data_IF_776396291896
#
_entry.id   IF_776396291896
#
_cell.length_a   1.000
_cell.length_b   1.000
_cell.length_c   1.000
_cell.angle_alpha   90.00
_cell.angle_beta   90.00
_cell.angle_gamma   90.00
#
_symmetry.space_group_name_H-M   'P 1'
#
loop_
_entity.id
_entity.type
_entity.pdbx_description
1 polymer ?
#
# COMPACT_ATOMS: atom_id res chain seq x y z
N UNK A 1 -17.83 -24.05 65.91
CA UNK A 1 -19.13 -23.77 64.53
C UNK A 1 -18.39 -22.88 63.57
N UNK A 2 -17.95 -22.98 62.09
CA UNK A 2 -18.19 -22.36 61.64
C UNK A 2 -17.53 -23.65 60.18
N UNK A 3 -18.29 -24.15 59.35
CA UNK A 3 -18.17 -24.53 58.25
C UNK A 3 -18.43 -23.90 57.08
N UNK A 4 -17.72 -23.82 56.17
CA UNK A 4 -18.15 -22.98 54.68
C UNK A 4 -16.98 -22.29 54.33
N UNK A 5 -15.84 -22.91 52.94
CA UNK A 5 -16.42 -22.72 51.83
C UNK A 5 -14.95 -23.27 51.10
N UNK A 6 -15.03 -24.21 50.78
CA UNK A 6 -13.68 -25.24 50.12
C UNK A 6 -14.77 -24.87 48.29
N UNK A 7 -14.27 -24.23 47.64
CA UNK A 7 -15.52 -24.72 46.28
C UNK A 7 -14.20 -24.46 45.13
N UNK A 8 -14.32 -25.47 44.42
CA UNK A 8 -14.08 -25.21 42.86
C UNK A 8 -12.72 -25.04 42.22
N UNK A 9 -11.45 -25.42 42.68
CA UNK A 9 -9.88 -24.84 41.29
C UNK A 9 -9.99 -26.73 40.95
N UNK A 10 -10.73 -27.19 40.00
CA UNK A 10 -10.10 -28.28 39.37
C UNK A 10 -11.13 -29.13 38.51
N UNK A 11 -11.83 -28.25 37.59
CA UNK A 11 -11.95 -28.47 35.96
C UNK A 11 -11.84 -27.35 34.97
N UNK A 12 -10.49 -27.41 34.39
CA UNK A 12 -10.30 -26.80 33.77
C UNK A 12 -8.97 -26.72 33.04
N UNK A 13 -8.33 -28.50 32.86
CA UNK A 13 -7.48 -28.34 31.97
C UNK A 13 -7.84 -29.77 31.30
N UNK A 14 -8.64 -30.07 30.98
CA UNK A 14 -8.75 -31.42 29.85
C UNK A 14 -10.22 -30.98 28.55
N UNK A 15 -9.16 -30.03 27.88
CA UNK A 15 -10.02 -29.71 26.15
C UNK A 15 -9.15 -28.77 25.09
N UNK A 16 -8.16 -30.06 24.82
CA UNK A 16 -6.88 -29.51 23.91
C UNK A 16 -6.02 -30.75 23.24
N UNK A 17 -6.64 -32.20 23.26
CA UNK A 17 -6.26 -33.38 22.91
C UNK A 17 -7.22 -33.91 21.59
N UNK A 18 -8.34 -33.28 21.21
CA UNK A 18 -9.40 -34.36 20.22
C UNK A 18 -8.62 -33.06 19.13
N UNK A 19 -7.66 -32.77 18.77
CA UNK A 19 -6.92 -32.93 17.23
C UNK A 19 -6.67 -34.15 17.11
N UNK A 20 -7.51 -35.23 17.13
CA UNK A 20 -8.39 -36.06 15.67
C UNK A 20 -6.99 -35.88 14.58
N UNK A 21 -7.03 -37.17 14.17
CA UNK A 21 -6.10 -37.53 13.15
C UNK A 21 -6.96 -37.40 12.15
N UNK A 22 -7.14 -35.88 11.47
CA UNK A 22 -7.24 -35.49 10.37
C UNK A 22 -6.48 -35.81 9.25
N UNK A 23 -7.16 -36.84 8.29
CA UNK A 23 -6.70 -37.82 7.17
C UNK A 23 -5.73 -36.36 6.06
N UNK A 24 -4.49 -36.20 6.77
CA UNK A 24 -3.40 -35.49 5.28
C UNK A 24 -4.04 -35.64 3.96
N UNK A 25 -4.37 -34.69 3.34
CA UNK A 25 -4.99 -35.00 1.26
C UNK A 25 -4.04 -35.59 0.90
N UNK A 26 -3.59 -37.13 0.71
CA UNK A 26 -2.57 -38.15 -0.08
C UNK A 26 -2.68 -37.63 -1.52
N UNK A 27 -2.10 -36.73 -1.89
CA UNK A 27 -1.58 -36.62 -3.61
C UNK A 27 -2.65 -36.08 -4.51
N UNK A 28 -3.82 -36.12 -4.17
CA UNK A 28 -4.67 -35.14 -4.84
C UNK A 28 -4.67 -33.79 -4.84
N UNK A 29 -4.23 -33.43 -6.16
CA UNK A 29 -4.37 -31.53 -6.59
C UNK A 29 -5.59 -31.38 -6.51
N UNK A 30 -6.12 -30.03 -5.19
CA UNK A 30 -6.90 -29.71 -5.18
C UNK A 30 -7.14 -28.37 -6.45
N UNK A 31 -8.02 -28.53 -7.01
CA UNK A 31 -8.31 -27.02 -7.85
C UNK A 31 -9.77 -26.81 -8.30
N UNK A 32 -10.16 -25.53 -8.94
CA UNK A 32 -11.58 -25.11 -9.27
C UNK A 32 -11.80 -23.82 -7.88
N UNK A 33 -12.91 -24.39 -7.34
CA UNK A 33 -13.31 -23.18 -6.24
C UNK A 33 -13.19 -24.24 -5.06
N UNK A 34 -12.33 -23.81 -3.95
CA UNK A 34 -12.17 -24.24 -2.67
C UNK A 34 -12.27 -23.14 -1.93
N UNK A 35 -13.15 -24.01 -0.93
CA UNK A 35 -13.64 -23.26 0.73
C UNK A 35 -12.72 -23.53 1.11
N UNK A 36 -11.95 -21.74 2.04
CA UNK A 36 -11.19 -21.98 2.80
C UNK A 36 -11.72 -21.17 4.10
N UNK A 37 -10.90 -21.17 4.99
CA UNK A 37 -11.05 -20.74 6.34
C UNK A 37 -9.57 -19.90 6.65
N UNK A 38 -10.09 -18.41 6.73
CA UNK A 38 -9.08 -17.39 6.84
C UNK A 38 -9.55 -15.66 7.47
N UNK A 39 -8.44 -15.29 8.22
CA UNK A 39 -8.75 -14.24 8.38
C UNK A 39 -9.44 -12.95 7.33
N UNK A 40 -10.55 -12.37 7.33
CA UNK A 40 -11.24 -11.60 6.21
C UNK A 40 -12.18 -10.54 6.51
N UNK A 41 -11.99 -9.74 5.81
CA UNK A 41 -12.60 -8.21 5.89
C UNK A 41 -14.03 -8.60 6.11
N UNK A 42 -14.77 -7.54 7.07
CA UNK A 42 -16.29 -7.34 7.63
C UNK A 42 -16.74 -6.25 6.24
N UNK A 43 -17.54 -5.96 6.42
CA UNK A 43 -18.19 -5.03 5.71
C UNK A 43 -17.58 -3.44 6.20
N UNK A 44 -17.03 -3.86 6.77
CA UNK A 44 -17.14 -2.54 8.50
C UNK A 44 -15.51 -2.33 8.04
N UNK A 45 -14.83 -3.32 7.10
CA UNK A 45 -13.56 -3.63 7.43
C UNK A 45 -12.42 -4.40 8.46
N UNK A 46 -13.39 -4.50 9.22
CA UNK A 46 -12.98 -5.17 10.56
C UNK A 46 -12.69 -6.33 10.21
N UNK A 47 -11.71 -7.70 10.59
CA UNK A 47 -11.10 -9.03 10.23
C UNK A 47 -11.31 -9.55 11.46
N UNK A 48 -12.46 -10.80 10.65
CA UNK A 48 -12.25 -12.05 11.50
C UNK A 48 -12.00 -12.98 11.00
N UNK A 49 -11.96 -14.09 11.35
CA UNK A 49 -12.04 -15.62 10.82
C UNK A 49 -13.04 -16.06 10.01
N UNK A 50 -12.97 -16.18 8.84
CA UNK A 50 -14.71 -16.23 7.77
C UNK A 50 -13.99 -17.33 6.98
N UNK A 51 -15.60 -18.03 6.36
CA UNK A 51 -15.43 -19.15 5.65
C UNK A 51 -15.35 -18.31 4.14
N UNK A 52 -14.24 -18.19 3.22
CA UNK A 52 -14.16 -17.58 1.96
C UNK A 52 -13.72 -18.70 0.97
N UNK A 53 -14.92 -18.37 -0.21
CA UNK A 53 -14.47 -19.35 -1.51
C UNK A 53 -13.18 -18.80 -2.44
N UNK A 54 -12.56 -19.23 -2.22
CA UNK A 54 -10.96 -18.95 -3.55
C UNK A 54 -12.09 -19.59 -4.70
N UNK A 55 -11.51 -18.91 -5.96
CA UNK A 55 -11.59 -19.63 -7.19
C UNK A 55 -10.57 -19.35 -7.81
N UNK A 56 -10.73 -20.05 -9.81
CA UNK A 56 -9.85 -20.03 -10.59
C UNK A 56 -8.37 -20.54 -9.96
N UNK A 57 -8.38 -21.86 -8.91
CA UNK A 57 -7.18 -22.50 -8.54
C UNK A 57 -7.06 -23.37 -9.14
N UNK A 58 -5.32 -23.53 -9.96
CA UNK A 58 -5.10 -24.80 -10.65
C UNK A 58 -4.68 -25.42 -9.29
N UNK A 59 -3.99 -25.09 -8.05
CA UNK A 59 -3.55 -26.08 -7.39
C UNK A 59 -3.51 -25.55 -5.61
N UNK A 60 -4.24 -25.92 -5.24
CA UNK A 60 -4.35 -25.50 -3.73
C UNK A 60 -3.34 -25.72 -2.61
N UNK A 61 -2.24 -26.60 -2.82
CA UNK A 61 -0.77 -26.99 -2.26
C UNK A 61 -0.20 -25.53 -2.62
N UNK A 62 0.43 -25.23 -3.65
CA UNK A 62 1.16 -24.01 -4.04
C UNK A 62 0.32 -22.78 -4.26
N UNK A 63 -0.70 -23.08 -3.80
CA UNK A 63 -1.85 -21.56 -4.09
C UNK A 63 -1.24 -21.15 -5.53
N UNK A 64 -1.71 -21.79 -6.15
CA UNK A 64 -1.66 -21.70 -7.70
C UNK A 64 -2.97 -21.08 -8.78
N UNK A 65 -3.04 -19.90 -9.15
CA UNK A 65 -4.23 -20.23 -10.02
C UNK A 65 -4.52 -18.72 -10.57
N UNK A 66 -5.25 -18.28 -10.95
CA UNK A 66 -5.86 -17.43 -12.26
C UNK A 66 -5.26 -15.84 -11.61
N UNK A 67 -5.21 -15.76 -10.12
CA UNK A 67 -5.18 -14.41 -9.36
C UNK A 67 -3.51 -14.21 -9.33
N UNK A 68 -3.40 -15.43 -7.85
CA UNK A 68 -1.82 -15.01 -7.43
C UNK A 68 -0.76 -16.12 -8.10
N UNK A 69 0.53 -15.97 -7.82
CA UNK A 69 1.66 -17.05 -7.83
C UNK A 69 2.74 -16.64 -7.34
N UNK A 70 3.11 -17.47 -6.03
CA UNK A 70 3.29 -17.42 -4.97
C UNK A 70 4.74 -17.77 -5.26
N UNK A 71 6.14 -16.87 -4.94
CA UNK A 71 7.70 -17.70 -5.10
C UNK A 71 8.02 -17.15 -3.22
N UNK A 72 8.39 -18.52 -2.73
CA UNK A 72 9.37 -18.28 -1.44
C UNK A 72 10.47 -17.70 -1.13
N UNK A 73 10.61 -16.94 -0.49
CA UNK A 73 12.14 -16.38 -0.26
C UNK A 73 12.62 -16.17 -1.72
N UNK A 74 12.35 -15.31 -2.44
CA UNK A 74 12.54 -14.71 -4.13
C UNK A 74 13.64 -13.91 -4.00
N UNK A 75 14.39 -14.22 -4.89
CA UNK A 75 15.56 -13.10 -5.26
C UNK A 75 14.93 -12.92 -6.55
N UNK A 76 15.06 -11.41 -6.49
CA UNK A 76 14.39 -10.15 -7.40
C UNK A 76 15.53 -9.73 -8.52
N UNK A 77 15.25 -10.25 -9.96
CA UNK A 77 15.71 -10.21 -10.99
C UNK A 77 15.19 -8.61 -11.76
N UNK A 78 15.49 -8.29 -12.71
CA UNK A 78 15.23 -7.45 -13.63
C UNK A 78 13.91 -7.38 -14.32
N UNK A 79 13.43 -8.92 -14.42
CA UNK A 79 12.10 -8.85 -15.11
C UNK A 79 11.61 -10.29 -14.70
N UNK A 80 11.39 -9.66 -13.52
CA UNK A 80 10.95 -10.78 -12.33
C UNK A 80 11.49 -11.63 -11.34
N UNK A 81 10.88 -12.44 -10.27
CA UNK A 81 11.25 -12.99 -8.91
C UNK A 81 11.21 -14.65 -9.06
N UNK A 82 12.59 -15.00 -8.99
CA UNK A 82 12.66 -16.35 -9.01
C UNK A 82 13.06 -16.93 -6.89
N UNK A 83 12.77 -18.08 -7.45
CA UNK A 83 12.86 -18.64 -5.74
C UNK A 83 12.00 -20.06 -5.99
N UNK A 84 12.05 -20.75 -4.46
CA UNK A 84 10.78 -22.15 -4.68
C UNK A 84 9.72 -21.81 -4.84
N UNK A 85 9.03 -23.02 -5.51
CA UNK A 85 7.37 -22.40 -5.06
C UNK A 85 6.93 -22.69 -3.81
N UNK A 86 6.58 -22.32 -3.02
CA UNK A 86 6.16 -22.63 -1.39
C UNK A 86 4.81 -23.73 -1.32
N UNK A 87 5.36 -24.73 -0.64
CA UNK A 87 3.87 -25.52 -0.36
C UNK A 87 3.07 -25.08 0.64
N UNK A 88 1.93 -24.80 0.80
CA UNK A 88 0.69 -24.77 1.56
C UNK A 88 0.36 -25.79 2.09
N UNK A 89 0.16 -25.94 4.05
CA UNK A 89 -0.55 -27.29 4.30
C UNK A 89 -1.92 -26.52 5.15
N UNK A 90 -3.12 -27.25 4.48
CA UNK A 90 -4.33 -27.07 5.17
C UNK A 90 -4.56 -28.44 5.16
N UNK A 91 -5.79 -28.50 6.93
CA UNK A 91 -6.10 -29.50 7.35
C UNK A 91 -7.67 -29.16 6.64
N UNK A 92 -8.34 -30.60 6.14
CA UNK A 92 -9.76 -30.07 5.91
C UNK A 92 -10.30 -31.09 7.05
N UNK A 93 -12.00 -29.93 7.36
CA UNK A 93 -12.66 -30.25 7.88
C UNK A 93 -13.59 -31.40 7.53
N UNK A 94 -14.18 -31.79 8.24
CA UNK A 94 -15.52 -33.05 8.13
C UNK A 94 -16.73 -32.27 7.26
N UNK A 95 -16.85 -30.63 7.37
CA UNK A 95 -17.25 -30.11 6.67
C UNK A 95 -16.78 -29.75 4.90
N UNK A 96 -15.43 -30.23 5.02
CA UNK A 96 -14.88 -29.97 3.15
C UNK A 96 -14.28 -28.58 3.36
N UNK A 97 -14.61 -27.60 4.56
CA UNK A 97 -13.19 -26.26 4.77
C UNK A 97 -11.84 -26.44 4.50
N UNK A 98 -10.86 -25.93 4.17
CA UNK A 98 -9.48 -26.25 4.34
C UNK A 98 -9.27 -25.07 5.25
N UNK A 99 -8.34 -25.36 6.38
CA UNK A 99 -8.40 -24.94 7.19
C UNK A 99 -6.50 -24.57 7.24
N UNK A 100 -5.57 -23.38 6.89
CA UNK A 100 -4.49 -23.35 6.96
C UNK A 100 -3.73 -23.74 8.36
N UNK A 101 -2.99 -24.55 7.90
CA UNK A 101 -2.28 -25.53 9.31
C UNK A 101 -0.66 -24.43 9.51
N UNK A 102 -0.28 -23.07 9.25
CA UNK A 102 1.03 -22.78 9.71
C UNK A 102 0.57 -20.79 9.32
N UNK A 103 1.44 -20.07 9.42
CA UNK A 103 1.36 -18.79 9.29
C UNK A 103 1.81 -19.00 7.57
N UNK A 104 2.53 -19.20 7.12
CA UNK A 104 2.57 -19.30 5.73
C UNK A 104 1.59 -19.46 4.87
N UNK A 105 0.74 -20.33 5.14
CA UNK A 105 -0.25 -21.11 4.17
C UNK A 105 -1.34 -20.00 4.72
N UNK A 106 -1.45 -19.61 5.67
CA UNK A 106 -2.30 -18.70 6.00
C UNK A 106 -2.20 -17.39 5.38
N UNK A 107 -1.05 -17.15 5.18
CA UNK A 107 -0.98 -15.73 4.22
C UNK A 107 -1.04 -15.72 2.45
N UNK A 108 -0.85 -17.09 2.37
CA UNK A 108 -0.82 -17.07 0.82
C UNK A 108 -2.37 -17.46 0.18
N UNK A 109 -3.32 -17.98 1.52
CA UNK A 109 -4.56 -17.75 1.28
C UNK A 109 -5.14 -16.86 1.22
N UNK A 110 -5.13 -15.80 2.25
CA UNK A 110 -5.26 -14.63 2.50
C UNK A 110 -4.82 -13.75 1.33
N UNK A 111 -3.93 -13.66 0.64
CA UNK A 111 -3.08 -12.76 -0.56
C UNK A 111 -4.06 -13.58 -1.59
N UNK A 112 -4.32 -14.65 -1.59
CA UNK A 112 -4.95 -14.96 -3.08
C UNK A 112 -6.53 -14.51 -3.09
N UNK A 113 -7.47 -14.54 -2.04
CA UNK A 113 -8.31 -14.00 -1.76
C UNK A 113 -8.94 -12.38 -1.90
N UNK A 114 -7.73 -11.90 -1.37
CA UNK A 114 -7.19 -10.70 -1.87
C UNK A 114 -7.00 -10.05 -3.07
N UNK A 115 -6.31 -10.82 -3.87
CA UNK A 115 -5.99 -10.59 -4.99
C UNK A 115 -7.22 -11.21 -6.06
N UNK A 116 -7.21 -12.07 -6.07
CA UNK A 116 -9.02 -12.12 -6.58
C UNK A 116 -10.11 -11.08 -6.55
N UNK A 117 -10.26 -10.97 -5.28
CA UNK A 117 -11.41 -9.54 -5.27
C UNK A 117 -10.76 -8.01 -5.95
N UNK A 118 -9.17 -7.70 -6.07
CA UNK A 118 -8.85 -6.40 -6.67
C UNK A 118 -8.88 -6.62 -7.71
N UNK A 119 -8.73 -8.07 -8.61
CA UNK A 119 -9.02 -8.50 -10.21
C UNK A 119 -10.26 -7.92 -10.31
N UNK A 120 -11.70 -8.18 -9.47
CA UNK A 120 -12.87 -8.05 -9.58
C UNK A 120 -12.97 -6.23 -9.47
N UNK A 121 -12.25 -5.65 -9.00
CA UNK A 121 -12.22 -4.30 -8.50
C UNK A 121 -11.32 -3.90 -9.81
N UNK A 122 -10.41 -3.79 -9.94
CA UNK A 122 -9.75 -3.50 -11.43
C UNK A 122 -11.00 -3.41 -12.80
N UNK A 123 -11.77 -4.40 -12.76
CA UNK A 123 -12.85 -4.73 -13.80
C UNK A 123 -13.61 -4.00 -13.73
N UNK A 124 -14.30 -3.36 -12.37
CA UNK A 124 -14.99 -2.62 -11.73
C UNK A 124 -15.10 -1.24 -12.62
N UNK A 125 -13.63 -1.02 -12.14
CA UNK A 125 -12.97 0.47 -11.97
C UNK A 125 -12.47 0.51 -13.97
N UNK A 126 -12.41 -0.15 -14.94
CA UNK A 126 -12.42 -0.58 -16.19
C UNK A 126 -10.48 -0.35 -16.49
N UNK A 127 -10.16 -1.06 -15.42
CA UNK A 127 -8.59 -1.15 -15.60
C UNK A 127 -8.39 -2.80 -16.01
N UNK A 128 -8.93 -3.69 -16.00
CA UNK A 128 -8.94 -5.03 -15.74
C UNK A 128 -7.55 -5.81 -16.59
N UNK A 129 -7.21 -4.87 -17.94
CA UNK A 129 -6.11 -5.17 -18.86
C UNK A 129 -4.72 -3.83 -18.54
N UNK A 130 -5.00 -3.42 -17.64
CA UNK A 130 -3.74 -2.85 -17.23
C UNK A 130 -2.78 -3.73 -16.75
N UNK A 131 -2.67 -4.83 -15.45
CA UNK A 131 -2.15 -5.95 -14.91
C UNK A 131 -2.01 -7.25 -16.09
N UNK A 132 -1.12 -7.95 -15.86
CA UNK A 132 -0.96 -8.91 -16.26
C UNK A 132 -1.39 -9.87 -14.93
N UNK A 133 -2.11 -10.88 -14.92
CA UNK A 133 -2.42 -11.84 -13.96
C UNK A 133 -2.04 -13.26 -14.46
N UNK A 134 -1.77 -14.23 -13.49
CA UNK A 134 -1.96 -14.13 -12.20
C UNK A 134 -0.45 -13.05 -11.88
N UNK A 135 -0.58 -12.55 -10.56
CA UNK A 135 0.35 -11.72 -10.37
C UNK A 135 1.16 -12.30 -9.68
N UNK A 136 2.71 -11.73 -9.57
CA UNK A 136 3.66 -12.63 -8.98
C UNK A 136 4.00 -11.94 -7.51
N UNK A 137 4.24 -12.78 -6.62
CA UNK A 137 4.05 -12.48 -5.27
C UNK A 137 5.32 -13.47 -4.30
N UNK A 138 6.23 -12.34 -3.76
CA UNK A 138 7.56 -12.99 -3.58
C UNK A 138 6.88 -13.11 -1.55
N UNK A 139 7.14 -14.31 -1.51
CA UNK A 139 6.43 -14.41 0.40
C UNK A 139 7.80 -14.88 0.75
N UNK A 140 8.15 -14.22 2.52
CA UNK A 140 9.18 -14.13 3.12
C UNK A 140 10.23 -13.23 2.41
N UNK A 141 10.44 -12.36 1.79
CA UNK A 141 11.32 -11.64 0.76
C UNK A 141 12.61 -11.42 1.86
N UNK A 142 13.25 -11.93 1.64
CA UNK A 142 14.83 -11.41 2.09
C UNK A 142 15.47 -10.01 2.15
N UNK A 143 14.52 -8.86 2.04
CA UNK A 143 15.86 -7.58 1.56
C UNK A 143 16.60 -7.22 2.52
N UNK A 144 17.97 -6.77 2.56
CA UNK A 144 18.76 -6.21 3.33
C UNK A 144 18.51 -4.56 3.07
N UNK A 145 18.71 -3.62 4.05
CA UNK A 145 19.08 -2.35 4.19
C UNK A 145 20.41 -1.82 3.69
N UNK A 146 20.47 -0.75 4.27
CA UNK A 146 21.87 -0.02 3.67
C UNK A 146 23.32 -0.34 4.70
N UNK A 147 22.20 -0.51 6.05
CA UNK A 147 23.22 -1.41 7.71
C UNK A 147 22.99 -2.67 7.70
N UNK A 148 23.02 -3.35 6.24
CA UNK A 148 22.95 -4.64 6.15
C UNK A 148 22.07 -5.40 6.61
N UNK A 149 20.93 -5.05 7.97
CA UNK A 149 20.14 -5.20 8.36
C UNK A 149 18.71 -5.92 7.45
N UNK A 150 18.12 -7.67 7.78
CA UNK A 150 17.00 -7.74 7.05
C UNK A 150 16.04 -7.06 7.56
N UNK A 151 15.58 -6.38 6.38
CA UNK A 151 13.42 -5.54 6.45
C UNK A 151 13.10 -6.74 7.28
N UNK A 152 12.03 -6.47 7.87
CA UNK A 152 11.09 -6.86 8.96
C UNK A 152 9.96 -5.68 8.67
N UNK A 153 8.60 -6.18 8.59
CA UNK A 153 7.30 -5.32 9.06
C UNK A 153 7.40 -4.62 7.81
N UNK A 154 7.52 -5.00 6.68
CA UNK A 154 7.64 -4.14 5.38
C UNK A 154 6.51 -4.74 4.42
N UNK A 155 6.37 -4.13 3.07
CA UNK A 155 5.67 -4.96 2.22
C UNK A 155 6.02 -4.17 1.11
N UNK A 156 6.26 -3.87 -0.42
CA UNK A 156 6.43 -3.78 -1.30
C UNK A 156 6.41 -4.02 -2.74
N UNK A 157 5.34 -3.10 -3.53
CA UNK A 157 5.70 -4.06 -5.07
C UNK A 157 6.97 -3.17 -5.70
N UNK A 158 7.47 -3.50 -6.45
CA UNK A 158 8.84 -3.64 -7.11
C UNK A 158 8.38 -3.50 -8.55
N UNK A 159 8.74 -2.17 -9.52
CA UNK A 159 8.66 -2.21 -10.72
C UNK A 159 9.40 -2.55 -11.35
N UNK A 160 10.34 -3.15 -11.26
CA UNK A 160 11.21 -3.61 -12.43
C UNK A 160 10.85 -5.17 -12.34
N UNK A 161 10.78 -5.91 -11.12
CA UNK A 161 9.98 -7.25 -11.38
C UNK A 161 8.95 -7.68 -11.67
N UNK A 162 8.22 -6.56 -11.54
CA UNK A 162 6.85 -6.58 -11.43
C UNK A 162 5.71 -7.45 -10.52
N UNK A 163 6.62 -7.48 -9.50
CA UNK A 163 6.26 -8.77 -8.34
C UNK A 163 5.81 -7.59 -6.77
N UNK A 164 4.92 -7.98 -5.90
CA UNK A 164 4.82 -7.62 -4.81
C UNK A 164 5.43 -8.27 -3.77
N UNK A 165 6.28 -7.61 -2.99
CA UNK A 165 7.01 -8.54 -2.14
C UNK A 165 6.40 -8.09 -0.70
N UNK A 166 6.25 -9.33 -0.11
CA UNK A 166 5.87 -9.62 1.47
C UNK A 166 6.91 -10.18 1.94
N UNK A 167 7.59 -8.99 2.72
CA UNK A 167 8.58 -9.59 4.16
C UNK A 167 8.00 -9.98 5.11
N UNK A 168 9.27 -11.29 5.88
CA UNK A 168 8.48 -11.21 7.23
C UNK A 168 8.16 -10.17 8.26
N UNK A 169 7.18 -10.63 8.76
CA UNK A 169 7.07 -9.62 10.20
C UNK A 169 8.04 -9.90 11.56
N UNK A 170 7.54 -9.48 12.38
CA UNK A 170 8.31 -9.82 13.61
C UNK A 170 7.10 -9.86 14.58
N UNK A 171 7.77 -10.97 15.67
CA UNK A 171 6.53 -11.33 16.43
C UNK A 171 5.64 -10.53 17.63
N UNK A 172 4.56 -10.63 17.59
CA UNK A 172 3.47 -9.91 17.93
C UNK A 172 2.93 -8.75 17.32
N UNK A 173 3.05 -8.64 16.12
CA UNK A 173 2.37 -7.67 15.48
C UNK A 173 1.62 -7.99 14.55
N UNK A 174 0.63 -7.51 13.75
CA UNK A 174 -0.01 -8.68 12.62
C UNK A 174 0.49 -7.95 11.69
N UNK A 175 1.02 -9.42 11.10
CA UNK A 175 1.42 -9.48 9.49
C UNK A 175 0.79 -8.51 8.43
N UNK A 176 1.38 -8.26 7.84
CA UNK A 176 0.66 -6.94 6.57
C UNK A 176 0.62 -8.12 5.48
N UNK A 177 0.72 -9.15 5.27
CA UNK A 177 0.46 -10.34 4.16
C UNK A 177 -0.73 -10.43 4.78
N UNK A 178 -1.46 -9.79 5.66
CA UNK A 178 -2.94 -10.49 5.92
C UNK A 178 -3.64 -8.98 6.22
N UNK A 179 -3.69 -7.85 6.09
CA UNK A 179 -3.84 -6.85 6.12
C UNK A 179 -4.25 -5.82 4.61
N UNK A 180 -6.14 -6.24 4.72
CA UNK A 180 -6.61 -5.85 3.49
C UNK A 180 -5.93 -4.59 2.63
N UNK A 181 -6.55 -3.73 3.99
CA UNK A 181 -5.66 -1.94 2.72
C UNK A 181 -4.58 -2.25 2.68
N UNK A 182 -2.72 -2.76 3.48
CA UNK A 182 -1.67 -3.19 2.76
C UNK A 182 -1.75 -3.68 1.37
N UNK A 183 -2.59 -4.75 1.13
CA UNK A 183 -2.45 -5.57 -0.09
C UNK A 183 -2.51 -5.02 -1.00
N UNK A 184 -3.88 -4.00 -0.95
CA UNK A 184 -4.58 -3.34 -1.42
C UNK A 184 -3.30 -2.21 -2.26
N UNK A 185 -3.01 -1.61 -1.23
CA UNK A 185 -2.28 -0.19 -1.23
C UNK A 185 -0.46 -0.70 -2.08
N UNK A 186 -0.14 -1.84 -1.97
CA UNK A 186 0.93 -2.80 -2.90
C UNK A 186 0.27 -3.05 -4.48
N UNK A 187 -0.98 -3.30 -4.07
CA UNK A 187 -1.61 -3.57 -5.41
C UNK A 187 -1.37 -2.27 -6.60
N UNK A 188 -1.97 -1.08 -5.66
CA UNK A 188 -1.83 0.08 -6.24
C UNK A 188 -0.79 0.23 -7.21
N UNK A 189 0.53 0.45 -6.31
CA UNK A 189 1.41 0.71 -6.52
C UNK A 189 2.03 0.09 -8.45
N UNK A 190 1.35 -1.29 -8.35
CA UNK A 190 1.38 -1.73 -9.81
C UNK A 190 0.91 -0.72 -10.89
N UNK A 191 -0.48 -0.74 -10.59
CA UNK A 191 -1.72 0.30 -11.04
C UNK A 191 -0.85 1.45 -12.02
N UNK A 192 -0.54 2.31 -10.76
CA UNK A 192 0.20 3.71 -10.62
C UNK A 192 1.50 3.09 -11.68
N UNK A 193 1.79 2.52 -11.65
CA UNK A 193 3.32 2.01 -12.27
C UNK A 193 2.80 2.10 -13.94
N UNK A 194 2.07 1.18 -13.83
CA UNK A 194 1.71 0.96 -15.38
C UNK A 194 1.01 2.16 -16.09
N UNK A 195 0.06 2.96 -15.26
CA UNK A 195 -0.45 4.04 -16.16
C UNK A 195 0.17 5.34 -15.79
N UNK A 196 1.43 5.52 -15.13
CA UNK A 196 2.15 6.78 -14.47
C UNK A 196 3.03 6.77 -14.98
N UNK A 197 3.93 5.59 -14.00
CA UNK A 197 5.50 6.16 -13.90
C UNK A 197 6.25 5.44 -15.33
N UNK A 198 6.19 3.92 -15.42
CA UNK A 198 6.15 3.16 -16.59
C UNK A 198 6.03 3.98 -17.69
N UNK A 199 5.45 4.73 -18.42
CA UNK A 199 5.55 5.31 -19.90
C UNK A 199 6.55 6.31 -19.80
N UNK A 200 6.44 7.40 -18.53
CA UNK A 200 7.31 8.42 -18.07
C UNK A 200 8.62 7.97 -18.52
N UNK A 201 9.30 6.67 -17.91
CA UNK A 201 10.23 6.18 -17.60
C UNK A 201 10.86 6.11 -18.83
N UNK A 202 9.78 4.85 -20.12
CA UNK A 202 9.98 4.95 -21.13
C UNK A 202 10.60 6.29 -21.70
N UNK A 203 9.80 7.46 -21.78
CA UNK A 203 9.94 8.37 -22.85
C UNK A 203 11.25 9.11 -21.92
N UNK A 204 11.62 8.95 -20.73
CA UNK A 204 12.74 9.66 -20.06
C UNK A 204 12.10 10.50 -19.51
N UNK A 205 11.07 11.21 -19.04
CA UNK A 205 10.23 12.33 -19.04
C UNK A 205 10.69 11.64 -16.84
N UNK A 206 10.69 10.70 -16.51
CA UNK A 206 11.39 10.46 -14.95
C UNK A 206 12.52 10.09 -15.07
N UNK A 207 13.85 9.84 -14.06
CA UNK A 207 14.85 9.08 -13.57
C UNK A 207 14.39 7.56 -13.42
N UNK A 208 15.53 6.33 -14.22
CA UNK A 208 15.44 5.43 -14.63
C UNK A 208 15.55 4.62 -13.14
N UNK A 209 15.57 5.38 -11.78
CA UNK A 209 15.78 5.04 -10.44
C UNK A 209 15.04 4.84 -9.80
N UNK A 210 13.62 5.65 -10.42
CA UNK A 210 12.09 5.07 -10.18
C UNK A 210 11.74 3.24 -10.63
N UNK A 211 12.33 3.20 -11.24
CA UNK A 211 12.25 1.51 -11.63
C UNK A 211 12.45 0.56 -10.36
N UNK A 212 13.20 0.70 -9.34
CA UNK A 212 12.95 0.24 -8.03
C UNK A 212 12.36 0.76 -7.40
N UNK A 213 11.55 -0.26 -6.65
CA UNK A 213 10.85 0.23 -5.58
C UNK A 213 10.57 1.16 -4.75
N UNK A 214 9.43 2.31 -4.94
CA UNK A 214 9.25 3.79 -3.48
C UNK A 214 9.93 3.03 -2.51
N UNK A 215 10.44 2.32 -1.72
CA UNK A 215 10.59 1.81 -0.57
C UNK A 215 12.22 1.27 -0.56
N UNK A 216 13.08 1.62 -1.94
CA UNK A 216 14.08 0.93 -2.22
C UNK A 216 15.57 2.19 -1.87
N UNK A 217 15.22 2.49 -0.66
CA UNK A 217 16.41 3.81 -0.11
C UNK A 217 17.36 3.73 -0.97
N UNK A 218 18.12 2.34 -0.36
CA UNK A 218 19.52 1.91 -1.21
C UNK A 218 19.62 2.12 -2.78
N UNK A 219 19.04 1.85 -3.55
CA UNK A 219 19.39 2.24 -4.97
C UNK A 219 18.68 3.55 -4.92
N UNK A 220 17.91 4.44 -4.52
CA UNK A 220 17.27 5.85 -4.61
C UNK A 220 18.58 6.82 -4.34
N UNK A 221 19.02 6.53 -3.16
CA UNK A 221 20.26 7.60 -2.98
C UNK A 221 21.57 7.20 -3.45
N UNK A 222 22.44 5.97 -3.68
CA UNK A 222 23.47 5.48 -4.49
C UNK A 222 23.46 6.34 -6.19
N UNK A 223 22.66 6.42 -6.55
CA UNK A 223 21.88 7.06 -7.81
C UNK A 223 21.94 8.33 -7.95
N UNK A 224 21.64 9.66 -6.25
CA UNK A 224 21.99 10.67 -6.05
C UNK A 224 23.55 10.87 -6.01
N UNK A 225 23.92 10.33 -5.30
CA UNK A 225 25.32 10.41 -5.14
C UNK A 225 26.12 9.60 -6.64
N UNK A 226 25.59 8.97 -7.47
CA UNK A 226 26.50 9.62 -8.74
C UNK A 226 27.47 10.42 -9.66
N UNK A 227 27.15 11.55 -8.33
CA UNK A 227 28.19 12.85 -8.43
C UNK A 227 29.76 12.36 -7.64
N UNK A 228 29.62 11.47 -7.07
CA UNK A 228 30.62 11.25 -5.78
C UNK A 228 31.48 10.38 -5.67
N UNK A 229 31.65 9.72 -7.05
CA UNK A 229 33.39 9.75 -7.61
C UNK A 229 34.10 10.67 -7.57
N UNK A 230 33.65 11.57 -7.40
CA UNK A 230 34.94 12.44 -7.01
C UNK A 230 34.49 12.57 -5.01
N UNK A 231 35.91 11.78 -4.24
CA UNK A 231 36.16 11.73 -2.80
C UNK A 231 36.84 13.00 -2.96
N UNK A 232 36.64 14.43 -3.12
CA UNK A 232 37.57 15.02 -2.73
C UNK A 232 36.72 16.06 -1.59
N UNK A 233 37.79 16.82 -0.71
CA UNK A 233 37.06 17.54 0.22
C UNK A 233 35.94 18.47 -0.28
N UNK A 234 35.21 18.04 -0.46
CA UNK A 234 33.71 19.00 -0.88
C UNK A 234 33.21 19.97 0.42
N UNK A 235 33.70 20.67 0.16
CA UNK A 235 32.83 21.70 1.44
C UNK A 235 31.40 21.66 1.01
N UNK A 236 30.19 21.24 1.54
CA UNK A 236 29.45 20.94 1.20
C UNK A 236 28.75 22.43 0.80
N UNK A 237 28.18 22.22 -0.66
CA UNK A 237 27.91 23.42 -1.00
C UNK A 237 26.88 24.30 -0.48
N UNK A 238 27.28 25.38 -0.88
CA UNK A 238 26.37 26.48 0.45
C UNK A 238 25.04 26.49 -0.49
N UNK A 239 23.74 26.36 0.71
CA UNK A 239 22.60 26.04 -0.26
C UNK A 239 21.73 27.24 -0.91
N UNK A 240 22.84 28.43 -1.55
CA UNK A 240 22.28 29.21 -2.66
C UNK A 240 22.67 29.06 -4.35
N UNK A 241 23.60 27.83 -3.98
CA UNK A 241 24.16 27.29 -5.00
C UNK A 241 23.63 26.00 -5.98
N UNK A 242 22.60 25.45 -5.18
CA UNK A 242 22.39 24.10 -5.18
C UNK A 242 21.04 24.66 -6.06
N UNK A 243 20.73 25.03 -7.36
CA UNK A 243 19.83 25.14 -8.50
C UNK A 243 19.23 23.39 -8.28
N UNK A 244 18.67 22.68 -7.69
CA UNK A 244 18.07 21.70 -7.92
C UNK A 244 17.31 21.58 -9.22
N UNK A 245 17.57 20.57 -9.67
CA UNK A 245 16.71 20.47 -11.32
C UNK A 245 15.12 19.84 -11.16
N UNK A 246 14.53 20.43 -11.72
CA UNK A 246 12.75 20.15 -11.84
C UNK A 246 12.38 18.42 -11.86
N UNK A 247 13.38 18.15 -12.65
CA UNK A 247 13.28 16.28 -13.09
C UNK A 247 13.12 15.57 -11.83
N UNK A 248 14.12 16.45 -10.74
CA UNK A 248 14.28 15.11 -9.52
C UNK A 248 12.92 15.86 -8.65
N UNK A 249 12.34 17.14 -8.39
CA UNK A 249 11.61 17.53 -7.63
C UNK A 249 10.65 17.15 -8.42
N UNK A 250 10.00 16.26 -9.71
CA UNK A 250 8.70 16.00 -10.22
C UNK A 250 8.96 14.72 -9.73
N UNK A 251 9.90 13.95 -9.72
CA UNK A 251 10.08 12.47 -9.37
C UNK A 251 9.92 12.87 -8.16
N UNK A 252 10.43 13.25 -6.62
CA UNK A 252 9.78 13.53 -5.80
C UNK A 252 8.15 13.42 -5.51
N UNK A 253 7.70 14.41 -6.24
CA UNK A 253 6.12 14.78 -6.38
C UNK A 253 5.98 13.33 -6.83
N UNK A 254 5.94 12.44 -7.64
CA UNK A 254 5.31 11.69 -7.84
C UNK A 254 5.48 10.17 -7.40
N UNK A 255 6.42 10.34 -6.06
CA UNK A 255 6.51 9.48 -5.28
C UNK A 255 5.32 9.76 -4.43
N UNK A 256 5.16 10.73 -3.83
CA UNK A 256 4.07 11.57 -3.20
C UNK A 256 3.48 11.02 -3.52
N UNK A 257 2.92 11.32 -4.67
CA UNK A 257 1.04 11.02 -5.68
C UNK A 257 1.06 9.31 -5.35
N UNK A 258 2.18 8.66 -5.54
CA UNK A 258 2.12 7.19 -5.83
C UNK A 258 1.58 6.72 -4.42
N UNK A 259 2.28 7.16 -3.07
CA UNK A 259 1.88 6.35 -2.01
C UNK A 259 0.58 6.92 -1.61
N UNK A 260 0.57 8.58 -1.88
CA UNK A 260 -1.09 8.98 -1.23
C UNK A 260 -1.87 8.09 -1.84
N UNK A 261 -2.15 7.96 -3.31
CA UNK A 261 -3.31 7.58 -3.92
C UNK A 261 -2.79 6.31 -3.68
N UNK A 262 -2.29 5.42 -3.43
CA UNK A 262 -2.24 3.98 -2.84
C UNK A 262 -2.84 4.12 -1.37
N UNK A 263 -2.47 5.10 -0.37
CA UNK A 263 -3.46 4.97 0.67
C UNK A 263 -4.99 5.14 0.90
N UNK A 264 -5.30 5.83 -0.73
CA UNK A 264 -6.62 6.20 -1.12
C UNK A 264 -6.97 4.57 -1.59
N UNK A 265 -6.55 4.01 -2.32
CA UNK A 265 -6.56 2.56 -2.55
C UNK A 265 -6.94 1.51 -1.81
N UNK A 266 -6.12 1.58 -0.57
CA UNK A 266 -5.98 0.46 0.32
C UNK A 266 -7.68 1.14 1.45
N UNK A 267 -7.84 2.37 0.99
CA UNK A 267 -9.57 2.43 2.14
C UNK A 267 -10.07 2.30 1.07
N UNK A 268 -10.05 2.45 0.21
CA UNK A 268 -11.35 2.10 -0.83
C UNK A 268 -11.53 0.60 -0.71
N UNK A 269 -10.47 -0.51 -1.14
CA UNK A 269 -10.75 -1.83 -0.65
C UNK A 269 -11.38 -2.23 0.45
N UNK A 270 -10.82 -1.90 1.29
CA UNK A 270 -10.01 -2.11 2.99
C UNK A 270 -11.91 -1.81 3.65
N UNK A 271 -12.34 -0.66 3.14
CA UNK A 271 -13.63 0.53 4.21
C UNK A 271 -12.74 0.95 5.43
N UNK A 272 -11.61 0.89 5.73
CA UNK A 272 -10.71 1.52 7.06
C UNK A 272 -9.54 2.60 6.60
N UNK A 273 -10.29 3.97 6.92
CA UNK A 273 -9.21 5.14 6.80
C UNK A 273 -8.07 4.98 7.66
N UNK A 274 -8.35 3.64 8.65
CA UNK A 274 -6.32 3.44 9.59
C UNK A 274 -6.15 1.73 9.23
N UNK A 275 -6.66 1.42 7.86
CA UNK A 275 -6.19 0.09 7.86
C UNK A 275 -4.49 -0.32 8.51
N UNK A 276 -3.50 1.10 8.75
CA UNK A 276 -2.41 0.12 9.01
C UNK A 276 -2.12 0.74 10.02
N UNK A 277 -3.21 0.97 11.01
CA UNK A 277 -2.67 1.18 12.20
C UNK A 277 -2.29 -0.22 13.19
N UNK A 278 -3.07 -1.23 12.58
CA UNK A 278 -2.95 -2.26 13.06
C UNK A 278 -1.47 -3.30 13.48
N UNK A 279 -0.75 -2.87 11.99
CA UNK A 279 0.19 -3.56 11.19
C UNK A 279 1.03 -2.64 11.94
N UNK A 280 1.05 -1.38 11.43
CA UNK A 280 2.72 -0.50 12.11
C UNK A 280 1.77 0.55 12.50
N UNK A 281 1.94 0.67 13.89
CA UNK A 281 1.08 1.61 14.77
C UNK A 281 1.80 2.89 15.35
N UNK A 282 3.12 2.44 14.24
CA UNK A 282 3.85 4.28 14.64
C UNK A 282 3.69 5.20 13.54
N UNK A 283 2.79 4.79 12.26
CA UNK A 283 2.91 4.93 11.21
C UNK A 283 1.39 5.54 11.55
N UNK A 284 0.32 5.40 12.36
CA UNK A 284 -1.05 5.54 12.46
C UNK A 284 -1.30 7.50 12.26
N UNK A 285 -0.49 8.16 12.64
CA UNK A 285 -0.45 9.59 12.65
C UNK A 285 -0.31 10.30 11.79
N UNK A 286 0.75 9.41 10.79
CA UNK A 286 1.32 10.35 9.50
C UNK A 286 0.37 9.57 8.53
N UNK A 287 -0.27 8.73 8.33
CA UNK A 287 -0.91 7.47 7.54
C UNK A 287 -2.65 7.49 7.05
N UNK A 288 -3.02 8.15 8.71
CA UNK A 288 -4.49 8.14 8.91
C UNK A 288 -5.14 8.63 7.74
N UNK A 289 -6.14 8.03 7.07
CA UNK A 289 -7.02 9.31 6.25
C UNK A 289 -8.54 9.77 7.02
N UNK A 290 -7.98 9.57 8.17
CA UNK A 290 -9.17 10.30 9.05
C UNK A 290 -8.61 11.84 9.24
N UNK A 291 -9.70 12.72 8.72
CA UNK A 291 -9.56 14.34 8.78
C UNK A 291 -9.03 15.41 10.12
N UNK A 292 -9.37 14.48 11.16
CA UNK A 292 -9.24 15.15 12.51
C UNK A 292 -7.91 16.17 13.23
N UNK A 293 -8.27 17.28 12.96
CA UNK A 293 -7.40 17.71 13.72
C UNK A 293 -6.25 18.03 12.67
N UNK A 294 -6.16 17.62 11.68
CA UNK A 294 -4.59 18.06 10.54
C UNK A 294 -4.84 18.95 9.82
N UNK A 295 -4.20 19.80 9.65
CA UNK A 295 -4.61 20.89 9.21
C UNK A 295 -3.82 20.86 7.45
N UNK A 296 -5.58 20.58 6.62
CA UNK A 296 -5.86 20.19 5.20
C UNK A 296 -5.46 20.66 4.28
N UNK A 297 -4.42 21.86 4.60
CA UNK A 297 -3.83 22.50 3.01
C UNK A 297 -2.87 21.23 2.46
N UNK A 298 -3.20 21.20 1.33
CA UNK A 298 -2.68 20.67 0.60
C UNK A 298 -0.83 21.32 0.30
N UNK A 299 0.69 21.20 0.54
CA UNK A 299 1.84 21.33 0.77
C UNK A 299 2.28 21.95 -0.69
N UNK A 300 2.16 23.10 -0.46
CA UNK A 300 2.75 24.11 -1.74
C UNK A 300 4.16 23.57 -2.47
N UNK A 301 4.36 23.84 -3.63
CA UNK A 301 5.28 23.67 -4.77
C UNK A 301 6.95 24.17 -3.93
N UNK A 302 6.75 25.45 -3.38
CA UNK A 302 7.39 25.99 -2.55
C UNK A 302 8.21 24.92 -1.11
N UNK A 303 7.08 24.61 -0.71
CA UNK A 303 7.47 24.07 0.45
C UNK A 303 7.54 22.33 0.69
N UNK A 304 7.62 21.78 -0.86
CA UNK A 304 7.78 20.79 -1.57
C UNK A 304 9.31 20.69 -2.10
N UNK A 305 9.65 21.73 -2.38
CA UNK A 305 11.04 22.36 -2.79
C UNK A 305 12.07 21.84 -1.32
N UNK A 306 11.56 22.83 -0.69
CA UNK A 306 12.44 22.77 0.48
C UNK A 306 12.77 21.45 1.12
N UNK A 307 11.70 20.45 1.14
CA UNK A 307 11.53 19.45 1.85
C UNK A 307 12.54 18.48 0.95
N UNK A 308 12.32 18.40 -0.07
CA UNK A 308 13.31 17.92 -1.17
C UNK A 308 14.77 18.45 -1.52
N UNK A 309 14.88 19.71 -0.80
CA UNK A 309 16.08 20.06 -0.82
C UNK A 309 17.07 19.56 0.35
N UNK A 310 16.39 19.89 1.68
CA UNK A 310 17.00 19.43 3.01
C UNK A 310 16.88 18.31 2.74
N UNK A 311 16.29 16.95 2.59
CA UNK A 311 16.34 15.69 2.12
C UNK A 311 17.31 15.47 1.50
N UNK A 312 18.33 16.11 0.39
CA UNK A 312 19.33 15.60 -0.15
C UNK A 312 20.40 16.33 0.06
N UNK A 313 20.68 17.48 1.02
CA UNK A 313 21.63 18.05 1.92
C UNK A 313 21.83 17.77 3.20
N UNK A 314 20.83 17.86 3.86
CA UNK A 314 20.60 18.05 5.04
C UNK A 314 21.62 16.57 6.04
N UNK A 315 21.61 15.41 4.98
CA UNK A 315 22.63 14.49 5.72
C UNK A 315 21.87 13.56 6.88
N UNK A 316 20.69 13.29 6.59
CA UNK A 316 19.79 12.34 6.83
C UNK A 316 18.58 12.23 5.84
N UNK A 317 19.39 11.20 4.82
CA UNK A 317 18.07 10.66 4.04
C UNK A 317 17.63 9.82 4.20
N UNK A 318 17.46 9.00 5.17
CA UNK A 318 15.90 8.10 5.47
C UNK A 318 15.17 8.55 6.52
N UNK A 319 15.38 9.70 7.31
CA UNK A 319 14.32 10.78 7.81
C UNK A 319 13.61 11.59 6.56
N UNK A 320 14.34 11.60 5.70
CA UNK A 320 13.57 12.43 4.29
C UNK A 320 13.06 11.27 3.85
N UNK A 321 12.76 10.17 3.25
CA UNK A 321 12.11 9.22 2.18
C UNK A 321 10.81 9.51 3.08
N UNK A 322 10.52 8.94 4.64
CA UNK A 322 9.13 8.84 5.32
C UNK A 322 9.06 10.48 5.09
N UNK A 323 9.35 11.82 5.57
CA UNK A 323 9.45 12.62 5.33
C UNK A 323 8.36 13.49 3.81
N UNK A 324 8.95 13.13 3.22
CA UNK A 324 8.45 12.96 1.43
C UNK A 324 7.22 11.99 1.30
N UNK A 325 7.35 10.71 1.06
CA UNK A 325 6.22 9.99 1.21
C UNK A 325 4.99 10.38 2.19
N UNK A 326 5.26 10.60 3.41
CA UNK A 326 4.14 10.28 4.35
C UNK A 326 3.65 11.61 4.56
N UNK A 327 4.34 12.69 4.34
CA UNK A 327 3.79 14.23 4.73
C UNK A 327 3.10 14.61 3.69
N UNK A 328 3.28 15.06 2.49
CA UNK A 328 2.62 15.27 1.86
C UNK A 328 1.75 14.56 0.70
N UNK A 329 1.72 13.39 0.86
CA UNK A 329 1.41 12.27 0.38
C UNK A 329 -0.15 11.93 1.37
N UNK A 330 0.01 12.03 2.12
CA UNK A 330 -0.71 11.46 2.79
C UNK A 330 -1.86 12.66 3.04
N UNK A 331 -1.31 14.12 3.10
CA UNK A 331 -2.43 15.09 3.08
C UNK A 331 -3.23 15.22 1.46
N UNK A 332 -2.43 14.45 0.31
CA UNK A 332 -3.69 14.31 -0.97
C UNK A 332 -4.29 13.21 -0.33
N UNK A 333 -3.75 12.34 0.27
CA UNK A 333 -4.77 11.25 0.31
C UNK A 333 -6.10 11.72 1.45
N UNK A 334 -5.90 12.37 1.97
CA UNK A 334 -6.95 13.08 3.25
C UNK A 334 -7.69 13.80 2.30
N UNK A 335 -7.19 14.80 1.20
CA UNK A 335 -7.86 15.71 0.60
C UNK A 335 -8.61 15.16 -0.23
N UNK A 336 -8.15 14.07 -1.24
CA UNK A 336 -8.94 13.10 -2.03
C UNK A 336 -9.99 12.24 -1.18
N UNK A 337 -9.29 11.47 -0.41
CA UNK A 337 -10.76 11.10 0.61
C UNK A 337 -12.20 11.52 0.99
N UNK A 338 -11.43 13.60 1.76
CA UNK A 338 -12.58 14.00 1.98
C UNK A 338 -13.74 14.36 1.10
N UNK A 339 -13.02 14.68 -0.63
CA UNK A 339 -13.89 15.28 -1.47
C UNK A 339 -14.58 14.12 -1.63
N UNK A 340 -14.71 12.97 -2.06
CA UNK A 340 -15.04 11.72 -1.79
C UNK A 340 -16.19 11.69 -1.06
N UNK A 341 -15.63 11.55 0.33
CA UNK A 341 -17.09 11.60 1.71
C UNK A 341 -18.16 12.71 1.39
N UNK A 342 -18.19 13.71 0.47
CA UNK A 342 -18.94 15.00 0.41
C UNK A 342 -19.94 13.89 -0.09
N UNK A 343 -19.48 13.42 -1.72
CA UNK A 343 -20.57 12.47 -2.43
C UNK A 343 -21.71 11.37 -2.17
N UNK A 344 -20.32 10.88 -0.67
CA UNK A 344 -21.41 9.86 0.28
C UNK A 344 -22.66 10.64 0.72
N UNK A 345 -22.55 11.44 1.69
CA UNK A 345 -23.81 12.38 2.18
C UNK A 345 -25.15 12.71 1.08
N UNK A 346 -24.55 13.00 -0.02
CA UNK A 346 -25.22 13.34 -0.47
C UNK A 346 -26.62 12.10 -1.64
N UNK A 347 -26.00 11.43 -1.79
CA UNK A 347 -26.47 9.94 -2.98
C UNK A 347 -27.01 8.75 -1.97
N UNK A 348 -27.26 9.08 -0.95
CA UNK A 348 -28.30 7.82 0.05
C UNK A 348 -27.22 6.49 -0.32
N UNK A 349 -26.15 6.46 -1.01
CA UNK A 349 -25.61 5.16 -1.58
C UNK A 349 -24.84 4.29 -0.70
N UNK A 350 -24.58 2.81 -0.82
CA UNK A 350 -23.98 2.30 0.28
C UNK A 350 -22.50 2.71 0.42
N UNK A 351 -21.58 2.66 1.36
CA UNK A 351 -20.11 3.33 1.31
C UNK A 351 -19.83 2.43 0.49
N UNK A 352 -19.52 1.30 0.40
CA UNK A 352 -19.00 0.41 -0.90
C UNK A 352 -19.24 0.77 -1.58
N UNK A 353 -20.82 1.37 -2.46
CA UNK A 353 -21.01 1.72 -3.99
C UNK A 353 -20.32 2.60 -4.12
N UNK A 354 -19.93 3.68 -3.21
CA UNK A 354 -19.33 4.97 -3.79
C UNK A 354 -17.76 4.74 -3.58
N UNK A 355 -17.08 3.94 -2.79
CA UNK A 355 -16.07 3.79 -3.34
C UNK A 355 -15.50 2.70 -4.04
N UNK A 356 -16.61 1.95 -4.95
CA UNK A 356 -16.61 1.08 -6.25
C UNK A 356 -15.88 2.49 -7.19
N UNK A 357 -17.14 3.67 -6.85
CA UNK A 357 -17.32 4.02 -7.94
C UNK A 357 -16.01 5.56 -8.03
N UNK A 358 -15.40 5.50 -6.76
CA UNK A 358 -14.33 6.03 -6.50
C UNK A 358 -12.81 5.58 -7.07
N UNK A 359 -13.09 4.01 -7.34
CA UNK A 359 -11.95 3.59 -7.69
C UNK A 359 -12.03 3.70 -9.21
N UNK A 360 -13.14 3.77 -9.98
CA UNK A 360 -13.35 3.94 -11.70
C UNK A 360 -13.03 5.57 -11.66
N UNK A 361 -13.22 6.68 -11.49
CA UNK A 361 -12.60 7.74 -11.02
C UNK A 361 -11.28 7.91 -11.20
N UNK A 362 -10.83 7.39 -9.94
CA UNK A 362 -9.36 7.34 -9.87
C UNK A 362 -8.24 6.76 -11.38
N UNK A 363 -9.04 5.68 -11.44
CA UNK A 363 -8.24 5.08 -12.56
C UNK A 363 -8.42 6.34 -13.75
N UNK A 364 -9.11 6.30 -14.07
CA UNK A 364 -9.72 7.73 -15.14
C UNK A 364 -8.54 8.83 -14.80
N UNK A 365 -8.56 9.11 -13.79
CA UNK A 365 -7.77 10.26 -13.69
C UNK A 365 -5.94 10.02 -13.90
N UNK A 366 -5.49 8.91 -13.34
CA UNK A 366 -4.08 8.78 -13.83
C UNK A 366 -3.39 9.03 -14.93
N UNK A 367 -4.09 8.35 -16.05
CA UNK A 367 -3.78 9.17 -17.65
C UNK A 367 -3.47 10.96 -17.58
N UNK A 368 -4.10 11.40 -16.97
CA UNK A 368 -4.04 12.49 -17.02
C UNK A 368 -3.44 13.40 -15.96
N UNK A 369 -2.54 12.55 -14.67
CA UNK A 369 -1.87 12.87 -13.87
C UNK A 369 -0.23 12.68 -14.34
N UNK A 370 -0.41 11.45 -15.08
CA UNK A 370 0.71 11.32 -16.28
C UNK A 370 1.19 11.89 -17.62
N UNK A 371 0.18 12.98 -18.22
CA UNK A 371 0.13 13.83 -19.33
C UNK A 371 0.62 15.18 -17.94
N UNK A 372 0.30 16.03 -16.94
CA UNK A 372 0.58 16.67 -15.94
C UNK A 372 2.30 16.75 -15.79
N UNK A 373 2.90 15.46 -15.26
CA UNK A 373 3.96 15.58 -15.17
C UNK A 373 4.66 15.42 -16.84
N UNK A 374 4.57 14.88 -17.50
CA UNK A 374 4.82 15.30 -19.12
C UNK A 374 5.29 16.69 -19.03
N UNK A 375 3.98 17.88 -19.01
CA UNK A 375 4.10 19.20 -19.16
C UNK A 375 4.81 19.43 -18.66
N UNK A 376 4.89 19.43 -17.16
CA UNK A 376 5.42 20.32 -15.90
C UNK A 376 6.87 20.22 -16.10
N UNK A 377 7.62 18.90 -16.60
CA UNK A 377 8.93 18.29 -16.48
C UNK A 377 9.60 19.49 -17.84
N UNK A 378 8.90 20.47 -18.60
CA UNK A 378 9.14 21.13 -19.61
C UNK A 378 9.35 22.32 -19.66
N UNK A 379 8.33 23.00 -18.27
CA UNK A 379 8.08 24.01 -18.20
C UNK A 379 7.52 24.60 -16.58
N UNK A 380 7.65 24.04 -15.95
CA UNK A 380 7.29 23.77 -14.31
C UNK A 380 7.09 22.77 -13.56
N UNK A 381 7.45 23.36 -12.23
CA UNK A 381 7.24 22.60 -11.07
C UNK A 381 5.59 22.26 -10.83
N UNK A 382 5.30 20.41 -10.65
CA UNK A 382 4.48 19.91 -10.32
C UNK A 382 3.92 20.66 -8.97
N UNK A 383 2.48 21.03 -9.13
CA UNK A 383 1.69 21.01 -8.08
C UNK A 383 0.36 20.20 -7.85
N UNK A 384 0.64 19.77 -6.51
CA UNK A 384 -0.34 18.59 -5.81
C UNK A 384 -1.79 18.95 -6.10
N UNK A 385 -1.86 20.50 -6.10
CA UNK A 385 -3.64 20.92 -6.05
C UNK A 385 -4.20 20.55 -8.08
N UNK A 386 -2.84 20.82 -8.72
CA UNK A 386 -3.21 20.33 -10.05
C UNK A 386 -3.76 18.74 -10.06
N UNK A 387 -2.99 17.77 -9.14
CA UNK A 387 -3.45 16.34 -9.14
C UNK A 387 -4.66 16.32 -8.74
N UNK A 388 -4.76 16.68 -7.48
CA UNK A 388 -6.55 16.69 -7.15
C UNK A 388 -7.47 17.33 -8.21
N UNK A 389 -7.02 18.56 -9.00
CA UNK A 389 -7.85 19.06 -10.03
C UNK A 389 -7.96 18.30 -10.61
N UNK A 390 -6.86 17.55 -11.59
CA UNK A 390 -7.23 16.57 -12.32
C UNK A 390 -7.98 14.75 -12.09
N UNK A 391 -7.71 14.73 -10.57
CA UNK A 391 -9.10 13.95 -10.09
C UNK A 391 -10.33 13.90 -10.33
N UNK A 392 -10.19 15.05 -9.94
CA UNK A 392 -11.53 15.74 -9.68
C UNK A 392 -12.50 16.08 -11.26
N UNK A 393 -11.86 15.44 -12.12
CA UNK A 393 -12.41 16.41 -13.70
C UNK A 393 -12.75 15.35 -14.52
N UNK A 394 -11.67 14.10 -13.78
CA UNK A 394 -11.94 12.47 -14.81
C UNK A 394 -13.65 12.22 -15.06
N UNK A 395 -14.05 12.50 -14.07
CA UNK A 395 -15.91 12.84 -14.61
C UNK A 395 -16.42 14.04 -14.93
N UNK A 396 -17.88 13.97 -15.26
CA UNK A 396 -18.55 15.45 -15.31
C UNK A 396 -18.90 15.45 -13.77
N UNK A 397 -18.49 15.54 -12.60
CA UNK A 397 -18.39 15.80 -11.34
C UNK A 397 -19.98 16.84 -11.00
N UNK A 398 -20.48 17.28 -10.31
CA UNK A 398 -21.51 17.83 -10.42
C UNK A 398 -21.14 19.12 -9.78
N UNK A 399 -21.61 20.37 -10.22
CA UNK A 399 -21.03 21.66 -9.71
C UNK A 399 -20.84 21.76 -8.03
N UNK A 400 -22.02 20.96 -7.52
CA UNK A 400 -21.57 21.03 -6.06
C UNK A 400 -20.24 20.35 -5.47
N UNK A 401 -19.60 18.99 -6.14
CA UNK A 401 -18.88 18.57 -6.04
C UNK A 401 -17.00 19.38 -5.95
N UNK A 402 -17.25 20.33 -7.29
CA UNK A 402 -16.32 21.26 -7.63
C UNK A 402 -16.40 22.42 -6.59
N UNK A 403 -17.69 22.82 -5.98
CA UNK A 403 -17.43 24.00 -5.31
C UNK A 403 -16.84 23.03 -3.90
N UNK A 404 -17.27 22.34 -3.17
CA UNK A 404 -16.70 21.23 -1.96
C UNK A 404 -15.54 21.58 -2.15
N UNK A 405 -14.83 21.11 -3.28
CA UNK A 405 -13.32 21.31 -3.20
C UNK A 405 -12.85 22.44 -3.88
N UNK A 406 -13.38 23.34 -4.39
CA UNK A 406 -12.23 24.26 -3.96
C UNK A 406 -12.84 25.13 -3.12
N UNK A 407 -13.54 24.92 -2.14
CA UNK A 407 -13.70 25.50 -0.85
C UNK A 407 -12.46 24.65 -0.02
N UNK A 408 -12.29 23.45 -0.16
CA UNK A 408 -10.84 23.06 0.02
C UNK A 408 -9.52 23.52 -0.16
N UNK A 409 -9.78 24.15 -1.20
CA UNK A 409 -8.38 24.77 -1.98
C UNK A 409 -8.14 26.28 -1.22
N UNK A 410 -9.40 26.40 -0.64
CA UNK A 410 -9.63 28.48 -0.14
C UNK A 410 -9.31 28.22 1.30
N UNK A 411 -9.92 27.22 2.29
CA UNK A 411 -10.10 27.32 3.83
C UNK A 411 -8.74 27.84 4.21
N UNK A 412 -8.45 28.88 5.10
CA UNK A 412 -7.45 29.53 6.23
C UNK A 412 -7.20 28.52 7.13
N UNK A 413 -5.83 28.13 7.86
CA UNK A 413 -5.23 27.71 8.87
C UNK A 413 -6.33 27.42 10.18
N UNK A 414 -6.59 26.14 10.73
CA UNK A 414 -7.16 26.25 12.40
C UNK A 414 -5.65 26.50 12.57
N UNK A 415 -5.76 27.13 13.30
CA UNK A 415 -4.95 27.76 14.34
C UNK A 415 -4.24 26.87 15.26
N UNK A 416 -2.54 27.05 15.24
CA UNK A 416 -1.71 25.92 15.63
C UNK A 416 -2.23 25.69 17.05
N UNK A 417 -2.61 24.29 17.48
CA UNK A 417 -2.54 24.01 18.78
C UNK A 417 -1.52 24.63 19.46
N UNK A 418 -1.53 25.38 20.73
CA UNK A 418 -1.23 26.08 21.22
C UNK A 418 -0.03 24.63 22.08
N UNK A 419 1.11 24.98 21.62
CA UNK A 419 2.12 23.97 22.34
C UNK A 419 2.20 23.94 23.95
N UNK A 420 0.94 22.73 24.34
CA UNK A 420 1.31 22.47 26.00
C UNK A 420 2.40 21.89 25.86
N UNK A 421 2.95 22.66 26.74
CA UNK A 421 4.44 21.78 26.95
C UNK A 421 4.18 20.98 27.74
N UNK A 422 5.04 19.25 26.77
CA UNK A 422 4.81 18.31 27.68
C UNK A 422 5.14 18.02 28.87
N UNK A 423 4.69 17.40 30.41
CA UNK A 423 5.47 17.03 31.20
C UNK A 423 6.62 16.60 31.43
#
# INVERSE_FOLDING_TARGET
MSLGRLSFYLLGATLLVLAACAERPTGSQVSGSVTVRIPWKDEQGGVTLQTVVLTGLENLQEMKGAYAQFVYAPKILDDGIEGATPHAQFAKTSAGVYVPTDETSQQMAVIYAHMEHLAKLDEAAGVKSVLSWPRKIGISARIRGRDGQLWTDNSFYDGASDAILMVPNKKGQWPLATNPGVIAHEHFHALFFHLVQGPLLEEKVLSRTLRSSAHDEGKVLDNFDLASDQKKEQKAPRRSDLAFDEATYNTAVIKMINEGLADVWGWIYSGQPDFIEKSLPRYKTFRSLRAEGVGHRLTEPSQIATIVTDCLYGGQPDACVNDLAYGPGATLSRAVRSVFLGDLQDTGDSARLVRERLAGRLMKALPLVAEKVRTSTAESRMDLHKVLQAIMEAEETSSEEKAAAAQWLVEKPVEEPTKEEAP
#
